data_IF_270575473009
#
_entry.id   IF_270575473009
#
_cell.length_a   1.000
_cell.length_b   1.000
_cell.length_c   1.000
_cell.angle_alpha   90.00
_cell.angle_beta   90.00
_cell.angle_gamma   90.00
#
_symmetry.space_group_name_H-M   'P 1'
#
loop_
_entity.id
_entity.type
_entity.pdbx_description
1 polymer ?
#
# COMPACT_ATOMS: atom_id res chain seq x y z
N UNK A 1 -23.71 -28.70 1.96
CA UNK A 1 -23.60 -29.08 0.41
C UNK A 1 -23.78 -27.69 -0.79
N UNK A 2 -22.99 -26.61 0.04
CA UNK A 2 -23.06 -25.69 -0.86
C UNK A 2 -21.23 -25.27 -1.57
N UNK A 3 -20.18 -25.37 -0.94
CA UNK A 3 -19.21 -25.26 -1.38
C UNK A 3 -18.96 -26.24 -2.46
N UNK A 4 -19.31 -26.53 -3.58
CA UNK A 4 -19.57 -27.10 -4.78
C UNK A 4 -19.42 -26.63 -6.29
N UNK A 5 -19.59 -25.03 -6.11
CA UNK A 5 -20.11 -24.74 -7.59
C UNK A 5 -19.55 -23.55 -7.95
N UNK A 6 -18.25 -23.15 -7.36
CA UNK A 6 -17.25 -21.84 -7.71
C UNK A 6 -15.78 -22.49 -8.58
N UNK A 7 -15.47 -23.64 -8.26
CA UNK A 7 -14.50 -24.26 -9.09
C UNK A 7 -14.30 -24.40 -10.29
N UNK A 8 -15.40 -24.06 -11.16
CA UNK A 8 -15.16 -24.46 -12.89
C UNK A 8 -14.94 -23.45 -13.79
N UNK A 9 -14.90 -21.95 -13.20
CA UNK A 9 -14.45 -20.78 -13.99
C UNK A 9 -12.97 -21.08 -14.21
N UNK A 10 -12.06 -21.33 -12.98
CA UNK A 10 -10.99 -21.37 -12.97
C UNK A 10 -10.24 -22.16 -13.92
N UNK A 11 -10.73 -22.99 -14.52
CA UNK A 11 -10.19 -24.59 -15.25
C UNK A 11 -9.78 -24.27 -16.68
N UNK A 12 -10.58 -22.76 -17.38
CA UNK A 12 -10.70 -22.21 -18.81
C UNK A 12 -9.64 -21.44 -18.88
N UNK A 13 -9.29 -20.47 -18.14
CA UNK A 13 -8.04 -19.47 -18.49
C UNK A 13 -6.89 -19.82 -18.66
N UNK A 14 -6.68 -21.81 -18.24
CA UNK A 14 -4.79 -22.27 -18.28
C UNK A 14 -5.02 -23.12 -19.33
N UNK A 15 -5.95 -22.46 -20.73
CA UNK A 15 -5.66 -23.15 -21.89
C UNK A 15 -5.07 -22.89 -23.06
N UNK A 16 -4.62 -21.28 -22.77
CA UNK A 16 -4.04 -20.82 -24.21
C UNK A 16 -1.88 -21.00 -23.84
N UNK A 17 -1.87 -22.28 -24.31
CA UNK A 17 -0.75 -22.54 -25.03
C UNK A 17 -0.67 -21.37 -26.28
N UNK A 18 0.33 -20.43 -26.50
CA UNK A 18 0.95 -20.03 -28.08
C UNK A 18 1.94 -19.98 -28.06
N UNK A 19 2.67 -20.96 -28.65
CA UNK A 19 3.69 -20.63 -29.37
C UNK A 19 4.83 -19.67 -29.96
N UNK A 20 5.69 -18.80 -29.24
CA UNK A 20 6.24 -17.84 -30.07
C UNK A 20 7.95 -18.40 -29.98
N UNK A 21 7.52 -18.39 -31.20
CA UNK A 21 9.15 -18.35 -31.90
C UNK A 21 10.20 -17.03 -31.39
N UNK A 22 10.86 -16.92 -30.84
CA UNK A 22 11.97 -16.40 -30.35
C UNK A 22 12.97 -15.54 -31.89
N UNK A 23 12.82 -14.46 -32.15
CA UNK A 23 13.73 -13.96 -33.28
C UNK A 23 14.52 -12.71 -32.25
N UNK A 24 16.11 -12.79 -31.91
CA UNK A 24 16.38 -11.62 -31.27
C UNK A 24 16.77 -10.78 -32.65
N UNK A 25 15.89 -9.23 -32.10
CA UNK A 25 16.05 -8.65 -32.56
C UNK A 25 17.10 -7.18 -31.56
N UNK A 26 18.44 -7.09 -32.15
CA UNK A 26 18.77 -6.07 -31.51
C UNK A 26 18.59 -4.98 -30.77
N UNK A 27 19.68 -4.90 -29.54
CA UNK A 27 19.97 -3.52 -28.85
C UNK A 27 19.48 -2.77 -30.11
N UNK A 28 18.70 -1.92 -29.67
CA UNK A 28 18.91 -0.42 -29.83
C UNK A 28 17.97 0.52 -28.97
N UNK A 29 18.40 1.29 -28.56
CA UNK A 29 18.16 3.00 -28.32
C UNK A 29 17.09 2.92 -26.80
N UNK A 30 17.19 3.19 -25.74
CA UNK A 30 17.08 4.11 -24.94
C UNK A 30 15.30 4.68 -25.60
N UNK A 31 14.19 4.10 -25.05
CA UNK A 31 13.21 4.89 -25.52
C UNK A 31 13.03 5.74 -24.50
N UNK A 32 12.92 6.99 -24.86
CA UNK A 32 12.62 7.96 -24.34
C UNK A 32 11.07 7.66 -24.22
N UNK A 33 10.99 7.95 -22.64
CA UNK A 33 9.59 8.04 -22.13
C UNK A 33 8.39 9.10 -22.56
N UNK A 34 7.94 7.67 -23.46
CA UNK A 34 6.30 8.43 -24.12
C UNK A 34 5.50 9.09 -22.61
N UNK A 35 4.94 10.08 -22.58
CA UNK A 35 4.02 10.68 -21.46
C UNK A 35 3.41 9.89 -21.22
N UNK A 36 3.26 9.36 -20.43
CA UNK A 36 1.90 8.33 -20.16
C UNK A 36 2.17 6.98 -19.82
N UNK A 37 3.53 6.25 -19.45
CA UNK A 37 4.02 5.21 -18.88
C UNK A 37 3.86 5.19 -17.61
N UNK A 38 2.98 4.53 -16.63
CA UNK A 38 3.30 4.67 -14.97
C UNK A 38 4.10 3.48 -15.07
N UNK A 39 5.20 3.59 -14.43
CA UNK A 39 6.50 2.17 -13.67
C UNK A 39 6.13 2.03 -12.62
N UNK A 40 6.23 0.96 -11.93
CA UNK A 40 6.45 0.19 -10.88
C UNK A 40 7.51 0.83 -9.76
N UNK A 41 7.98 1.74 -10.55
CA UNK A 41 9.06 2.65 -10.06
C UNK A 41 8.55 3.84 -9.19
N UNK A 42 7.43 4.09 -9.90
CA UNK A 42 6.44 5.74 -9.58
C UNK A 42 5.89 5.05 -8.26
N UNK A 43 4.97 4.18 -8.40
CA UNK A 43 4.55 3.34 -7.19
C UNK A 43 5.26 3.02 -6.26
N UNK A 44 6.62 2.23 -6.10
CA UNK A 44 7.73 2.36 -5.13
C UNK A 44 7.74 3.51 -4.10
N UNK A 45 8.27 4.65 -5.69
CA UNK A 45 8.56 5.75 -4.66
C UNK A 45 7.70 6.56 -4.38
N UNK A 46 6.28 6.50 -4.48
CA UNK A 46 4.81 7.13 -3.45
C UNK A 46 5.25 6.00 -2.28
N UNK A 47 4.92 4.69 -2.64
CA UNK A 47 5.13 4.00 -1.11
C UNK A 47 6.56 3.89 -0.16
N UNK A 48 7.74 4.07 -0.76
CA UNK A 48 8.49 4.62 -0.32
C UNK A 48 8.57 5.78 0.73
N UNK A 49 8.42 7.10 0.44
CA UNK A 49 7.42 7.91 0.73
C UNK A 49 6.89 7.94 1.93
N UNK A 50 5.59 7.46 1.86
CA UNK A 50 4.58 6.84 2.83
C UNK A 50 5.14 6.24 3.57
N UNK A 51 6.02 5.20 3.35
CA UNK A 51 7.00 4.67 4.93
C UNK A 51 7.38 5.65 5.41
N UNK A 52 8.42 6.49 5.01
CA UNK A 52 9.44 7.12 5.40
C UNK A 52 8.29 7.95 6.32
N UNK A 53 7.54 8.67 6.06
CA UNK A 53 6.64 9.36 6.41
C UNK A 53 5.58 8.67 7.88
N UNK A 54 5.46 7.40 7.60
CA UNK A 54 4.32 6.60 8.74
C UNK A 54 5.53 6.38 10.06
N UNK A 55 6.84 5.44 9.37
CA UNK A 55 7.63 5.46 10.47
C UNK A 55 7.90 6.69 11.31
N UNK A 56 8.60 7.99 10.85
CA UNK A 56 8.44 8.81 11.19
C UNK A 56 7.53 9.42 12.39
N UNK A 57 6.33 9.25 12.31
CA UNK A 57 5.28 9.55 12.92
C UNK A 57 4.86 8.93 13.88
N UNK A 58 4.71 7.30 13.54
CA UNK A 58 4.93 5.80 14.43
C UNK A 58 5.64 5.90 15.62
N UNK A 59 7.18 5.97 15.23
CA UNK A 59 8.43 6.39 16.09
C UNK A 59 8.04 7.53 17.10
N UNK A 60 7.44 8.43 16.36
CA UNK A 60 7.01 9.68 17.81
C UNK A 60 5.96 9.37 18.74
N UNK A 61 5.16 8.75 17.75
CA UNK A 61 3.94 8.14 19.06
C UNK A 61 4.21 7.03 19.95
N UNK A 62 5.34 6.01 19.40
CA UNK A 62 5.91 5.22 20.27
C UNK A 62 6.53 5.80 21.81
N UNK A 63 7.24 6.94 21.33
CA UNK A 63 8.46 7.64 22.31
C UNK A 63 7.76 8.33 23.19
N UNK A 64 6.31 9.13 22.93
CA UNK A 64 5.36 9.26 23.69
C UNK A 64 4.86 8.22 24.52
N UNK A 65 4.44 7.07 24.20
CA UNK A 65 4.10 5.63 24.65
C UNK A 65 4.78 5.59 25.76
N UNK A 66 5.67 5.71 25.56
CA UNK A 66 7.24 4.43 26.08
C UNK A 66 7.95 5.45 27.78
N UNK A 67 7.32 7.03 27.20
CA UNK A 67 7.75 7.77 28.11
C UNK A 67 6.21 7.62 29.11
N UNK A 68 5.26 7.57 28.73
CA UNK A 68 4.05 7.31 29.29
C UNK A 68 3.58 9.32 29.31
N UNK A 69 3.61 9.46 28.11
CA UNK A 69 3.47 11.21 27.94
C UNK A 69 2.10 10.73 27.13
N UNK A 70 2.07 9.65 26.11
CA UNK A 70 1.14 9.59 25.41
C UNK A 70 -0.30 10.52 25.99
N UNK A 71 -1.54 11.50 25.49
CA UNK A 71 -2.60 12.28 25.75
C UNK A 71 -2.66 12.92 24.19
N UNK A 72 -4.16 13.47 24.97
CA UNK A 72 -4.94 14.11 23.62
C UNK A 72 -4.44 14.72 22.91
N UNK A 73 -3.32 15.83 23.41
CA UNK A 73 -2.86 17.13 23.03
C UNK A 73 -1.68 16.75 21.91
N UNK A 74 -0.73 15.17 22.41
CA UNK A 74 0.12 14.90 21.41
C UNK A 74 -0.03 13.99 20.18
N UNK A 75 -1.08 13.24 20.85
CA UNK A 75 -1.37 11.40 19.73
C UNK A 75 -2.64 12.19 18.71
N UNK A 76 -3.25 12.87 19.28
CA UNK A 76 -4.86 13.73 18.17
C UNK A 76 -3.68 14.22 16.77
N UNK A 77 -2.68 15.27 17.32
CA UNK A 77 -2.29 15.51 15.62
C UNK A 77 -1.36 14.55 15.22
N UNK A 78 -0.27 13.70 15.68
CA UNK A 78 0.06 12.60 14.95
C UNK A 78 -0.83 11.72 14.29
N UNK A 79 -2.02 11.56 14.42
CA UNK A 79 -3.04 10.60 13.79
C UNK A 79 -3.58 11.26 13.26
N UNK A 80 -3.53 12.99 13.09
CA UNK A 80 -4.08 13.53 11.73
C UNK A 80 -3.42 13.54 10.97
N UNK A 81 -1.78 14.38 11.19
CA UNK A 81 -0.51 13.88 10.31
C UNK A 81 -0.81 12.47 9.46
N UNK A 82 -0.65 11.69 10.34
CA UNK A 82 -0.72 9.86 9.80
C UNK A 82 -1.87 10.06 8.79
N UNK A 83 -2.94 9.80 8.80
CA UNK A 83 -3.99 9.67 8.46
C UNK A 83 -3.90 10.90 6.94
N UNK A 84 -3.43 12.46 6.81
CA UNK A 84 -3.27 13.26 5.58
C UNK A 84 -2.24 12.29 5.10
N UNK A 85 -0.90 11.61 5.32
CA UNK A 85 0.06 10.99 5.09
C UNK A 85 -0.25 10.28 4.08
N UNK A 86 -1.23 9.03 4.39
CA UNK A 86 -2.27 7.96 3.89
C UNK A 86 -3.49 8.63 2.91
N UNK A 87 -3.55 9.75 2.84
CA UNK A 87 -4.69 10.52 1.72
C UNK A 87 -3.76 11.09 0.99
N UNK A 88 -2.59 11.16 0.67
CA UNK A 88 -1.64 12.43 0.25
C UNK A 88 -0.98 11.04 -0.73
N UNK A 89 -0.50 10.20 -0.24
CA UNK A 89 0.37 8.48 -0.83
C UNK A 89 -0.85 8.36 -1.68
N UNK A 90 -2.43 8.16 -1.63
CA UNK A 90 -3.63 7.51 -1.83
C UNK A 90 -3.87 8.70 -3.28
N UNK A 91 -4.11 10.21 -3.32
CA UNK A 91 -3.82 11.45 -3.99
C UNK A 91 -3.31 10.66 -5.05
N UNK A 92 -2.09 11.23 -4.73
CA UNK A 92 -0.36 10.86 -5.32
C UNK A 92 -0.33 9.75 -6.17
N UNK A 93 -1.18 7.99 -5.65
CA UNK A 93 -1.26 7.06 -6.93
C UNK A 93 -2.64 7.15 -7.88
N UNK A 94 -3.82 7.64 -7.60
CA UNK A 94 -4.70 8.30 -8.86
C UNK A 94 -4.02 9.19 -9.52
N UNK A 95 -3.41 10.14 -9.25
CA UNK A 95 -2.63 11.08 -9.75
C UNK A 95 -2.13 10.34 -11.06
N UNK A 96 -1.08 9.02 -10.64
CA UNK A 96 -0.06 8.37 -11.74
C UNK A 96 -1.73 7.81 -12.81
N UNK A 97 -1.54 7.92 -13.89
CA UNK A 97 -2.13 7.48 -15.09
C UNK A 97 -1.32 6.63 -15.63
N UNK A 98 -2.42 5.41 -15.68
CA UNK A 98 -1.84 4.41 -16.19
C UNK A 98 -2.15 3.34 -15.81
N UNK A 99 -2.20 1.80 -16.10
CA UNK A 99 -1.54 0.72 -15.41
C UNK A 99 0.00 0.40 -15.83
N UNK A 100 0.49 -0.30 -14.53
CA UNK A 100 1.90 -0.51 -14.68
C UNK A 100 2.29 -1.70 -16.02
N UNK A 101 2.89 -1.55 -16.92
CA UNK A 101 2.93 -2.26 -17.82
C UNK A 101 3.90 -3.43 -17.54
N UNK A 102 4.08 -4.75 -18.00
CA UNK A 102 4.81 -5.87 -17.75
C UNK A 102 5.96 -5.48 -18.00
N UNK A 103 6.66 -4.52 -19.00
CA UNK A 103 8.01 -3.87 -19.56
C UNK A 103 8.82 -3.09 -18.43
N UNK A 104 8.02 -2.49 -17.58
CA UNK A 104 9.09 -1.65 -16.40
C UNK A 104 10.35 -2.12 -16.03
N UNK A 105 11.40 -1.37 -16.37
CA UNK A 105 12.64 -1.60 -14.76
C UNK A 105 12.21 -1.06 -14.00
N UNK A 106 11.88 -1.46 -12.73
CA UNK A 106 11.42 -1.82 -11.38
C UNK A 106 11.16 -1.93 -10.55
N UNK A 107 10.65 -2.19 -9.34
CA UNK A 107 10.65 -3.39 -8.14
C UNK A 107 9.39 -4.18 -8.49
N UNK A 108 9.23 -5.40 -8.26
CA UNK A 108 8.38 -6.42 -8.75
C UNK A 108 6.75 -6.23 -8.17
N UNK A 109 6.20 -6.63 -8.43
CA UNK A 109 4.77 -6.23 -7.54
C UNK A 109 4.81 -7.36 -5.97
N UNK A 110 5.56 -8.54 -6.38
CA UNK A 110 6.25 -8.44 -4.40
C UNK A 110 6.23 -7.66 -3.67
N UNK A 111 7.94 -7.11 -4.11
CA UNK A 111 8.73 -5.84 -4.13
C UNK A 111 7.47 -4.94 -3.16
N UNK A 112 6.73 -4.83 -4.04
CA UNK A 112 5.52 -3.77 -3.53
C UNK A 112 4.67 -3.98 -2.28
N UNK A 113 4.31 -5.31 -2.69
CA UNK A 113 2.80 -5.69 -1.58
C UNK A 113 4.20 -6.19 -0.55
N UNK A 114 5.50 -6.43 -0.33
CA UNK A 114 6.46 -6.38 0.52
C UNK A 114 6.03 -5.06 1.35
N UNK A 115 6.16 -4.10 0.68
CA UNK A 115 6.86 -2.45 1.33
C UNK A 115 5.34 -2.29 1.96
N UNK A 116 4.40 -1.87 1.28
CA UNK A 116 2.93 -1.63 1.72
C UNK A 116 2.06 -2.86 2.77
N UNK A 117 2.64 -4.12 2.77
CA UNK A 117 2.64 -4.76 3.73
C UNK A 117 3.65 -4.33 5.51
N UNK A 118 4.96 -3.70 5.26
CA UNK A 118 5.69 -3.49 6.33
C UNK A 118 5.12 -2.12 6.95
N UNK A 119 4.33 -0.92 5.88
CA UNK A 119 3.65 -0.03 6.27
C UNK A 119 2.10 -0.42 7.51
N UNK A 120 1.77 -1.61 6.45
CA UNK A 120 0.44 -1.89 7.46
C UNK A 120 0.35 -2.31 8.77
N UNK A 121 1.31 -3.33 8.67
CA UNK A 121 1.97 -4.30 9.80
C UNK A 121 2.70 -2.88 11.03
N UNK A 122 3.76 -2.07 10.28
CA UNK A 122 3.97 -1.43 11.67
C UNK A 122 3.15 -0.24 12.22
N UNK A 123 1.80 -0.09 11.23
CA UNK A 123 0.96 0.85 11.75
C UNK A 123 -0.44 0.02 12.70
N UNK A 124 -0.43 -1.46 12.64
CA UNK A 124 -1.06 -2.03 13.23
C UNK A 124 -0.90 -2.43 14.45
N UNK A 125 0.75 -2.32 14.78
CA UNK A 125 1.44 -2.44 15.67
C UNK A 125 1.52 -1.69 16.88
N UNK A 126 1.72 -0.54 16.48
CA UNK A 126 2.00 0.62 17.12
C UNK A 126 0.10 1.22 17.51
N UNK A 127 -0.73 1.11 16.65
CA UNK A 127 -2.47 1.23 17.28
C UNK A 127 -2.44 0.81 17.98
N UNK A 128 -2.03 -0.81 18.22
CA UNK A 128 -2.73 -2.01 19.26
C UNK A 128 -2.20 -1.36 20.42
N UNK A 129 -0.40 -1.17 20.40
CA UNK A 129 -0.47 -0.62 21.63
C UNK A 129 -0.84 0.74 21.90
N UNK A 130 -1.36 1.77 21.11
CA UNK A 130 -2.03 3.21 21.35
C UNK A 130 -3.45 2.77 22.11
N UNK A 131 -4.12 2.07 21.30
CA UNK A 131 -5.35 1.39 21.79
C UNK A 131 -5.17 0.78 23.42
N UNK A 132 -3.98 -0.19 23.78
CA UNK A 132 -4.39 -0.77 25.35
C UNK A 132 -4.06 0.22 25.90
N UNK A 133 -2.94 1.21 25.68
CA UNK A 133 -2.58 2.52 26.83
C UNK A 133 -3.54 3.66 27.45
N UNK A 134 -4.02 4.11 25.97
CA UNK A 134 -4.88 5.15 25.49
C UNK A 134 -6.36 5.50 25.15
N UNK A 135 -6.92 4.11 25.09
CA UNK A 135 -8.16 3.75 24.88
C UNK A 135 -9.18 4.56 25.92
N UNK A 136 -8.68 4.75 27.39
CA UNK A 136 -9.37 5.49 28.11
C UNK A 136 -9.31 6.91 28.41
N UNK A 137 -8.67 7.41 27.62
CA UNK A 137 -7.98 8.64 28.11
C UNK A 137 -8.33 9.84 27.03
N UNK A 138 -8.07 8.92 25.48
CA UNK A 138 -8.62 9.40 24.23
C UNK A 138 -10.38 9.29 23.74
N UNK A 139 -11.11 10.04 24.08
CA UNK A 139 -12.67 9.94 23.50
C UNK A 139 -12.78 10.08 22.12
N UNK A 140 -11.74 10.72 21.69
CA UNK A 140 -11.72 11.36 19.91
C UNK A 140 -10.63 9.98 19.30
N UNK A 141 -10.29 9.28 20.23
CA UNK A 141 -9.64 7.82 19.29
C UNK A 141 -10.64 6.77 18.13
N UNK A 142 -11.72 6.47 18.74
CA UNK A 142 -12.74 5.63 17.67
C UNK A 142 -12.86 6.61 16.18
N UNK A 143 -13.05 7.91 16.02
CA UNK A 143 -12.97 8.44 14.96
C UNK A 143 -12.03 8.82 14.09
N UNK A 144 -10.60 9.28 15.01
CA UNK A 144 -9.34 9.07 14.14
C UNK A 144 -9.00 7.71 13.45
N UNK A 145 -9.18 6.67 14.67
CA UNK A 145 -8.77 5.11 13.95
C UNK A 145 -9.79 5.17 12.75
N UNK A 146 -11.27 5.48 12.52
CA UNK A 146 -12.04 5.40 11.55
C UNK A 146 -11.34 5.93 10.22
N UNK A 147 -11.28 7.55 10.41
CA UNK A 147 -10.59 8.25 9.54
C UNK A 147 -9.21 8.16 8.87
N UNK A 148 -8.69 6.91 9.76
CA UNK A 148 -7.33 6.36 8.83
C UNK A 148 -7.79 4.74 8.35
N UNK A 149 -8.05 4.35 8.71
CA UNK A 149 -9.23 3.06 7.92
C UNK A 149 -9.64 3.08 6.93
N UNK A 150 -10.45 4.30 6.34
CA UNK A 150 -10.86 4.69 5.44
C UNK A 150 -9.88 5.09 4.25
N UNK A 151 -8.51 6.13 4.79
CA UNK A 151 -7.30 6.51 4.38
C UNK A 151 -6.36 5.43 3.73
N UNK A 152 -6.66 4.72 4.40
CA UNK A 152 -5.77 3.18 4.04
C UNK A 152 -6.63 2.75 3.10
N UNK A 153 -8.43 2.21 3.10
CA UNK A 153 -8.58 1.56 2.21
C UNK A 153 -8.53 1.94 0.68
N UNK A 154 -8.49 3.38 0.83
CA UNK A 154 -9.00 4.23 -0.20
C UNK A 154 -7.09 4.35 -1.09
N UNK A 155 -6.01 4.18 0.35
CA UNK A 155 -4.67 3.86 -0.52
C UNK A 155 -4.61 2.36 -1.15
N UNK A 156 -4.92 1.37 -0.45
CA UNK A 156 -5.30 0.55 -0.97
C UNK A 156 -5.87 0.00 -2.34
N UNK A 157 -6.75 0.60 -2.20
CA UNK A 157 -7.63 0.58 -3.36
C UNK A 157 -7.27 1.21 -4.82
N UNK A 158 -5.96 2.07 -4.69
CA UNK A 158 -5.55 3.02 -5.60
C UNK A 158 -4.29 2.23 -6.02
N UNK A 159 -3.95 1.11 -5.24
CA UNK A 159 -2.64 0.73 -5.18
C UNK A 159 -3.02 -0.86 -6.06
N UNK A 160 -3.62 -1.25 -5.90
CA UNK A 160 -4.75 -2.14 -6.87
C UNK A 160 -5.07 -1.81 -8.18
N UNK A 161 -5.35 -0.88 -8.40
CA UNK A 161 -5.90 -0.28 -9.69
C UNK A 161 -4.63 -0.22 -10.52
N UNK A 162 -3.33 -0.08 -9.72
CA UNK A 162 -2.18 0.13 -10.53
C UNK A 162 -1.20 -1.19 -10.68
N UNK A 163 -1.23 -1.92 -9.74
CA UNK A 163 -0.61 -3.02 -9.87
C UNK A 163 -1.63 -4.12 -9.18
N UNK A 164 -2.07 -4.65 -10.62
CA UNK A 164 -2.89 -5.95 -10.38
C UNK A 164 -2.28 -7.38 -9.28
N UNK A 165 -3.25 -7.33 -8.39
CA UNK A 165 -2.80 -8.63 -7.76
C UNK A 165 -2.06 -8.57 -6.47
N UNK A 166 -1.66 -7.37 -6.29
CA UNK A 166 -0.43 -6.63 -5.02
C UNK A 166 -1.83 -7.18 -3.35
N UNK A 167 -2.50 -6.78 -3.27
CA UNK A 167 -3.63 -7.14 -2.53
C UNK A 167 -3.50 -8.40 -2.17
N UNK A 168 -3.98 -9.69 -3.13
CA UNK A 168 -3.76 -10.80 -2.50
C UNK A 168 -2.01 -10.74 -2.39
N UNK A 169 -1.50 -10.61 -3.18
CA UNK A 169 -0.03 -11.07 -2.25
C UNK A 169 0.48 -10.52 -0.94
N UNK A 170 -0.29 -9.19 -0.68
CA UNK A 170 0.07 -8.91 0.88
C UNK A 170 -1.26 -9.31 1.59
N UNK A 171 -2.44 -10.52 1.39
CA UNK A 171 -2.90 -11.47 2.26
C UNK A 171 -2.37 -12.49 2.35
N UNK A 172 -1.23 -13.07 1.47
CA UNK A 172 -0.68 -13.93 1.38
C UNK A 172 0.55 -14.04 2.12
N UNK A 173 0.94 -12.92 2.87
CA UNK A 173 1.81 -12.64 3.66
C UNK A 173 1.50 -12.86 5.08
#
# INVERSE_FOLDING_TARGET
MIFSRVLPFFALALSFSIVSVAKPVAETSVLERADGEVGTADVATVLTDLKASTDFTLSQMNTLMDRNHANSANIIPLMHDLTKSFTTAGDSLKALKGKVSARQLGPSNAEIATLLASIVTALITTLSRLLVRAAIFLPALPMLIAALDLALRDLLVAVEALVDGVLVLVAGL
#
